data_IF_682395742584
#
_entry.id   IF_682395742584
#
_cell.length_a   1.000
_cell.length_b   1.000
_cell.length_c   1.000
_cell.angle_alpha   90.00
_cell.angle_beta   90.00
_cell.angle_gamma   90.00
#
_symmetry.space_group_name_H-M   'P 1'
#
loop_
_entity.id
_entity.type
_entity.pdbx_description
1 polymer ?
2 branched ?
3 branched ?
4 water ?
#
# COMPACT_ATOMS: atom_id res chain seq x y z
N UNK A 25 -2.76 -7.63 35.40
CA UNK A 25 -3.19 -7.23 34.02
C UNK A 25 -3.37 -8.44 33.10
N UNK A 26 -4.30 -8.35 32.16
CA UNK A 26 -4.30 -9.23 31.00
C UNK A 26 -3.24 -8.68 30.04
N UNK A 27 -2.28 -9.52 29.66
CA UNK A 27 -1.27 -9.13 28.70
C UNK A 27 -1.55 -9.70 27.31
N UNK A 28 -1.65 -8.82 26.33
CA UNK A 28 -1.82 -9.18 24.93
C UNK A 28 -0.54 -8.99 24.15
N UNK A 29 -0.41 -9.72 23.04
CA UNK A 29 0.66 -9.46 22.10
C UNK A 29 0.07 -8.97 20.79
N UNK A 30 0.81 -8.09 20.12
CA UNK A 30 0.34 -7.50 18.87
C UNK A 30 1.52 -7.42 17.92
N UNK A 31 1.32 -7.93 16.70
CA UNK A 31 2.36 -7.87 15.65
C UNK A 31 1.95 -6.94 14.52
N UNK A 32 2.90 -6.12 14.10
CA UNK A 32 2.68 -5.24 12.95
C UNK A 32 4.04 -4.90 12.34
N UNK A 33 4.00 -4.46 11.09
CA UNK A 33 5.18 -3.90 10.44
C UNK A 33 5.43 -2.43 10.78
N UNK A 34 4.50 -1.78 11.46
CA UNK A 34 4.63 -0.34 11.73
C UNK A 34 5.96 -0.04 12.43
N UNK A 35 6.70 0.86 11.82
CA UNK A 35 7.91 1.45 12.46
C UNK A 35 7.61 2.20 13.78
N UNK A 36 8.66 2.49 14.52
CA UNK A 36 8.52 3.04 15.86
C UNK A 36 7.70 4.32 15.90
N UNK A 37 7.77 5.11 14.84
CA UNK A 37 7.05 6.37 14.70
C UNK A 37 5.71 6.25 13.93
N UNK A 38 5.37 5.06 13.45
CA UNK A 38 4.09 4.85 12.73
C UNK A 38 3.00 4.50 13.75
N UNK A 39 1.74 4.33 13.32
CA UNK A 39 0.68 4.26 14.33
C UNK A 39 0.75 3.16 15.38
N UNK A 40 0.95 1.89 15.00
CA UNK A 40 0.67 0.81 15.96
C UNK A 40 1.43 0.94 17.31
N UNK A 41 2.78 1.10 17.29
CA UNK A 41 3.43 1.11 18.62
C UNK A 41 3.06 2.34 19.48
N UNK A 42 2.69 3.43 18.81
CA UNK A 42 2.30 4.66 19.51
C UNK A 42 0.90 4.57 20.08
N UNK A 43 0.00 3.95 19.33
CA UNK A 43 -1.32 3.60 19.85
C UNK A 43 -1.21 2.69 21.06
N UNK A 44 -0.31 1.70 20.96
CA UNK A 44 -0.09 0.77 22.07
C UNK A 44 0.38 1.53 23.32
N UNK A 45 1.32 2.45 23.16
CA UNK A 45 1.83 3.18 24.32
C UNK A 45 0.70 4.01 24.98
N UNK A 46 -0.17 4.62 24.18
CA UNK A 46 -1.30 5.38 24.69
C UNK A 46 -2.29 4.45 25.40
N UNK A 47 -2.56 3.32 24.77
CA UNK A 47 -3.47 2.34 25.38
C UNK A 47 -2.97 1.83 26.74
N UNK A 48 -1.69 1.46 26.78
CA UNK A 48 -1.09 0.93 28.00
C UNK A 48 -1.17 1.94 29.16
N UNK A 49 -1.08 3.22 28.84
CA UNK A 49 -1.12 4.29 29.84
C UNK A 49 -2.49 4.43 30.52
N UNK A 50 -3.53 3.92 29.86
CA UNK A 50 -4.88 3.89 30.44
C UNK A 50 -4.97 3.12 31.74
N UNK A 51 -4.05 2.18 31.93
CA UNK A 51 -4.06 1.34 33.14
C UNK A 51 -5.48 0.75 33.35
N UNK A 52 -6.01 0.16 32.30
CA UNK A 52 -7.40 -0.33 32.26
C UNK A 52 -7.51 -1.84 32.50
N UNK A 53 -6.45 -2.44 33.03
CA UNK A 53 -6.42 -3.89 33.28
C UNK A 53 -5.88 -4.70 32.11
N UNK A 54 -5.54 -4.04 31.00
CA UNK A 54 -4.99 -4.68 29.81
C UNK A 54 -3.67 -4.01 29.42
N UNK A 55 -2.64 -4.81 29.11
CA UNK A 55 -1.40 -4.29 28.54
C UNK A 55 -1.12 -5.01 27.26
N UNK A 56 -0.50 -4.29 26.31
CA UNK A 56 -0.09 -4.86 25.04
C UNK A 56 1.44 -4.85 24.89
N UNK A 57 1.98 -6.01 24.50
CA UNK A 57 3.38 -6.14 24.13
C UNK A 57 3.49 -6.17 22.61
N UNK A 58 4.28 -5.25 22.06
CA UNK A 58 4.47 -5.09 20.63
C UNK A 58 5.64 -5.90 20.09
N UNK A 59 5.45 -6.50 18.93
CA UNK A 59 6.58 -7.01 18.15
C UNK A 59 6.50 -6.45 16.73
N UNK A 60 7.58 -5.80 16.29
CA UNK A 60 7.68 -5.30 14.93
C UNK A 60 8.08 -6.46 13.98
N UNK A 61 7.30 -6.67 12.94
CA UNK A 61 7.65 -7.62 11.88
C UNK A 61 8.51 -6.96 10.81
N UNK A 62 8.94 -7.71 9.81
CA UNK A 62 9.35 -7.06 8.54
C UNK A 62 8.27 -7.28 7.48
N UNK A 63 8.09 -6.34 6.57
CA UNK A 63 7.01 -6.39 5.57
C UNK A 63 6.85 -7.77 4.93
N UNK A 64 7.98 -8.30 4.48
CA UNK A 64 8.12 -9.60 3.82
C UNK A 64 7.89 -10.82 4.71
N UNK A 65 7.70 -10.60 6.00
CA UNK A 65 7.47 -11.69 6.96
C UNK A 65 6.12 -11.72 7.65
N UNK A 66 5.30 -10.70 7.44
CA UNK A 66 4.02 -10.63 8.13
C UNK A 66 3.21 -11.93 7.89
N UNK A 67 3.23 -12.44 6.65
CA UNK A 67 2.32 -13.55 6.19
C UNK A 67 2.69 -15.04 6.42
N UNK A 68 3.50 -15.64 5.54
CA UNK A 68 3.74 -17.09 5.66
C UNK A 68 4.33 -17.46 7.05
N UNK A 69 4.98 -16.49 7.69
CA UNK A 69 5.46 -16.69 9.03
C UNK A 69 4.40 -16.56 10.16
N UNK A 70 3.51 -15.58 10.04
CA UNK A 70 2.36 -15.49 10.93
C UNK A 70 1.41 -16.68 10.74
N UNK A 71 1.39 -17.25 9.53
CA UNK A 71 0.65 -18.52 9.33
C UNK A 71 1.37 -19.69 10.04
N UNK A 72 2.70 -19.69 9.98
CA UNK A 72 3.53 -20.66 10.71
C UNK A 72 3.26 -20.55 12.20
N UNK A 73 3.25 -19.33 12.71
CA UNK A 73 2.97 -19.13 14.13
C UNK A 73 1.59 -19.65 14.52
N UNK A 74 0.59 -19.30 13.74
CA UNK A 74 -0.76 -19.76 14.04
C UNK A 74 -0.81 -21.28 14.09
N UNK A 75 -0.19 -21.88 13.09
CA UNK A 75 -0.22 -23.33 12.94
C UNK A 75 0.52 -24.13 14.06
N UNK A 76 1.50 -23.50 14.68
CA UNK A 76 2.29 -24.11 15.74
C UNK A 76 1.83 -23.77 17.16
N UNK A 77 1.05 -22.69 17.28
CA UNK A 77 0.57 -22.08 18.56
C UNK A 77 1.41 -20.91 19.07
N UNK A 78 2.14 -20.29 18.16
CA UNK A 78 3.00 -19.15 18.47
C UNK A 78 2.42 -17.83 18.00
N UNK A 79 1.14 -17.82 17.63
CA UNK A 79 0.55 -16.57 17.08
C UNK A 79 0.26 -15.54 18.16
N UNK A 80 0.38 -14.26 17.82
CA UNK A 80 0.00 -13.20 18.76
C UNK A 80 -1.53 -13.16 18.96
N UNK A 81 -1.99 -12.28 19.83
CA UNK A 81 -3.44 -12.05 19.95
C UNK A 81 -3.96 -11.22 18.76
N UNK A 82 -3.19 -10.21 18.40
CA UNK A 82 -3.59 -9.24 17.39
C UNK A 82 -2.50 -9.10 16.32
N UNK A 83 -2.95 -8.89 15.07
CA UNK A 83 -2.07 -8.53 13.97
C UNK A 83 -2.67 -7.43 13.12
N UNK A 84 -1.78 -6.65 12.52
CA UNK A 84 -2.15 -5.79 11.44
C UNK A 84 -1.66 -6.43 10.18
N UNK A 85 -2.60 -6.87 9.37
CA UNK A 85 -2.34 -7.70 8.19
C UNK A 85 -2.67 -6.93 6.93
N UNK A 86 -1.89 -7.10 5.89
CA UNK A 86 -2.13 -6.33 4.66
C UNK A 86 -3.49 -6.79 4.12
N UNK A 87 -4.29 -5.86 3.59
CA UNK A 87 -5.64 -6.22 3.18
C UNK A 87 -5.76 -7.39 2.19
N UNK A 88 -4.85 -7.50 1.19
CA UNK A 88 -5.03 -8.63 0.28
C UNK A 88 -4.76 -10.00 0.89
N UNK A 89 -4.08 -10.05 2.02
CA UNK A 89 -3.80 -11.30 2.77
C UNK A 89 -4.88 -11.77 3.70
N UNK A 90 -5.84 -10.91 3.94
CA UNK A 90 -6.82 -11.17 4.97
C UNK A 90 -7.60 -12.44 4.65
N UNK A 91 -8.02 -12.57 3.42
CA UNK A 91 -8.88 -13.70 3.03
C UNK A 91 -8.19 -15.05 3.23
N UNK A 92 -6.88 -15.11 2.99
CA UNK A 92 -6.14 -16.35 3.23
C UNK A 92 -6.32 -16.82 4.68
N UNK A 93 -6.13 -15.91 5.62
CA UNK A 93 -6.22 -16.27 7.04
C UNK A 93 -7.67 -16.51 7.45
N UNK A 94 -8.59 -15.66 6.99
CA UNK A 94 -9.98 -15.79 7.38
C UNK A 94 -10.59 -17.10 6.88
N UNK A 95 -10.24 -17.47 5.66
CA UNK A 95 -10.82 -18.63 5.01
C UNK A 95 -10.35 -19.94 5.68
N UNK A 96 -9.16 -19.87 6.27
CA UNK A 96 -8.50 -20.99 6.94
C UNK A 96 -8.78 -21.16 8.40
N UNK A 97 -9.58 -20.27 8.95
CA UNK A 97 -9.95 -20.34 10.37
C UNK A 97 -8.91 -19.75 11.31
N UNK A 98 -7.90 -19.06 10.76
CA UNK A 98 -6.84 -18.48 11.59
C UNK A 98 -7.26 -17.21 12.34
N UNK A 99 -8.34 -16.58 11.91
CA UNK A 99 -8.78 -15.32 12.55
C UNK A 99 -10.09 -15.55 13.30
N UNK A 100 -10.24 -14.85 14.41
CA UNK A 100 -11.45 -14.83 15.21
C UNK A 100 -12.62 -14.14 14.48
N UNK A 101 -13.77 -14.78 14.55
CA UNK A 101 -15.02 -14.24 14.05
C UNK A 101 -15.43 -13.15 15.04
N UNK A 102 -15.32 -11.91 14.61
CA UNK A 102 -15.64 -10.77 15.47
C UNK A 102 -17.03 -10.16 15.20
N UNK A 103 -17.85 -10.88 14.43
CA UNK A 103 -19.18 -10.38 14.04
C UNK A 103 -20.01 -9.97 15.26
N UNK A 104 -20.09 -10.81 16.26
CA UNK A 104 -20.94 -10.53 17.42
C UNK A 104 -20.39 -9.38 18.26
N UNK A 105 -19.07 -9.34 18.43
CA UNK A 105 -18.44 -8.27 19.20
C UNK A 105 -18.57 -6.92 18.46
N UNK A 106 -18.47 -6.92 17.14
CA UNK A 106 -18.74 -5.69 16.36
C UNK A 106 -20.21 -5.25 16.54
N UNK A 107 -21.14 -6.19 16.46
CA UNK A 107 -22.55 -5.84 16.63
C UNK A 107 -22.84 -5.18 17.98
N UNK A 108 -22.20 -5.71 19.03
CA UNK A 108 -22.36 -5.21 20.39
C UNK A 108 -21.58 -3.94 20.66
N UNK A 109 -20.65 -3.59 19.79
CA UNK A 109 -19.75 -2.50 20.06
C UNK A 109 -20.52 -1.21 20.02
N UNK A 110 -20.20 -0.35 20.98
CA UNK A 110 -20.67 1.03 21.03
C UNK A 110 -19.61 2.01 20.46
N UNK A 111 -18.52 1.46 19.92
CA UNK A 111 -17.41 2.25 19.31
C UNK A 111 -17.23 2.00 17.81
N UNK A 112 -17.16 0.73 17.41
CA UNK A 112 -17.03 0.31 16.00
C UNK A 112 -18.39 0.08 15.38
N UNK A 113 -18.59 0.66 14.18
CA UNK A 113 -19.80 0.48 13.39
C UNK A 113 -19.40 0.12 11.97
N UNK A 114 -19.97 -0.94 11.42
CA UNK A 114 -19.57 -1.36 10.07
C UNK A 114 -19.93 -0.30 9.04
N UNK A 115 -20.99 0.47 9.28
CA UNK A 115 -21.34 1.51 8.30
C UNK A 115 -20.37 2.70 8.25
N UNK A 116 -19.45 2.77 9.19
CA UNK A 116 -18.41 3.79 9.19
C UNK A 116 -17.37 3.56 8.11
N UNK A 117 -17.28 2.33 7.62
CA UNK A 117 -16.13 1.93 6.81
C UNK A 117 -16.45 2.03 5.32
N UNK A 118 -15.46 2.48 4.55
CA UNK A 118 -15.56 2.35 3.08
C UNK A 118 -15.82 0.88 2.70
N UNK A 119 -16.57 0.66 1.61
CA UNK A 119 -16.99 -0.71 1.35
C UNK A 119 -15.87 -1.65 0.95
N UNK A 120 -14.85 -1.16 0.25
CA UNK A 120 -13.71 -2.02 -0.14
C UNK A 120 -12.96 -2.56 1.09
N UNK A 121 -12.52 -1.68 1.98
CA UNK A 121 -11.83 -2.12 3.16
C UNK A 121 -12.70 -3.04 3.97
N UNK A 122 -13.97 -2.71 4.13
CA UNK A 122 -14.85 -3.62 4.91
C UNK A 122 -14.98 -5.01 4.29
N UNK A 123 -15.21 -5.03 2.99
CA UNK A 123 -15.27 -6.30 2.28
C UNK A 123 -14.00 -7.13 2.54
N UNK A 124 -12.84 -6.49 2.61
CA UNK A 124 -11.57 -7.24 2.75
C UNK A 124 -11.43 -7.98 4.07
N UNK A 125 -12.20 -7.59 5.10
CA UNK A 125 -12.14 -8.32 6.39
C UNK A 125 -13.23 -9.38 6.49
N UNK A 126 -14.06 -9.47 5.45
CA UNK A 126 -15.16 -10.44 5.47
C UNK A 126 -14.80 -11.79 4.84
N UNK A 127 -15.43 -12.84 5.36
CA UNK A 127 -15.38 -14.16 4.71
C UNK A 127 -16.68 -14.88 5.03
N UNK A 128 -17.32 -15.41 3.98
CA UNK A 128 -18.53 -16.22 4.10
C UNK A 128 -19.56 -15.60 5.07
N UNK A 129 -19.77 -14.32 4.88
CA UNK A 129 -20.82 -13.57 5.59
C UNK A 129 -20.52 -13.33 7.07
N UNK A 130 -19.24 -13.29 7.41
CA UNK A 130 -18.81 -13.01 8.77
C UNK A 130 -17.67 -12.03 8.71
N UNK A 131 -17.55 -11.22 9.76
CA UNK A 131 -16.42 -10.32 9.94
C UNK A 131 -15.26 -11.00 10.67
N UNK A 132 -14.07 -10.91 10.07
CA UNK A 132 -12.86 -11.48 10.63
C UNK A 132 -11.77 -10.45 10.88
N UNK A 133 -12.18 -9.20 11.04
CA UNK A 133 -11.25 -8.14 11.44
C UNK A 133 -11.94 -6.78 11.34
N UNK A 134 -11.18 -5.71 11.49
CA UNK A 134 -11.67 -4.33 11.41
C UNK A 134 -10.59 -3.60 10.62
N UNK A 135 -10.98 -2.86 9.56
CA UNK A 135 -9.94 -2.12 8.85
C UNK A 135 -9.12 -1.15 9.73
N UNK A 136 -7.81 -1.09 9.47
CA UNK A 136 -6.91 -0.21 10.20
C UNK A 136 -6.81 1.15 9.47
N UNK A 137 -6.52 1.13 8.19
CA UNK A 137 -6.34 2.34 7.40
C UNK A 137 -6.57 1.97 5.95
N UNK A 138 -6.50 2.93 5.05
CA UNK A 138 -6.61 2.70 3.61
C UNK A 138 -5.72 3.66 2.87
N UNK A 139 -5.30 3.27 1.68
CA UNK A 139 -4.45 4.16 0.89
C UNK A 139 -4.47 3.77 -0.57
N UNK A 140 -3.80 4.57 -1.37
CA UNK A 140 -3.33 4.15 -2.67
C UNK A 140 -2.08 5.00 -3.01
N UNK A 141 -1.52 4.80 -4.17
CA UNK A 141 -0.31 5.52 -4.60
C UNK A 141 -0.64 6.64 -5.56
N UNK A 142 0.28 7.61 -5.60
CA UNK A 142 0.14 8.78 -6.42
C UNK A 142 1.53 9.24 -6.84
N UNK A 143 1.60 10.32 -7.59
CA UNK A 143 2.87 10.80 -8.19
C UNK A 143 3.36 12.06 -7.48
N UNK A 144 4.40 11.90 -6.66
CA UNK A 144 5.11 13.00 -6.06
C UNK A 144 6.05 13.61 -7.06
N UNK A 145 6.28 14.91 -6.97
CA UNK A 145 7.20 15.56 -7.90
C UNK A 145 7.92 16.74 -7.22
N UNK A 146 9.21 16.90 -7.55
CA UNK A 146 10.04 17.97 -6.98
C UNK A 146 9.90 19.20 -7.90
N UNK A 147 9.20 20.21 -7.38
CA UNK A 147 8.85 21.38 -8.17
C UNK A 147 10.09 22.22 -8.48
N UNK A 148 11.08 22.18 -7.59
CA UNK A 148 12.30 22.92 -7.84
C UNK A 148 13.12 22.31 -8.98
N UNK A 149 13.11 20.99 -9.08
CA UNK A 149 13.82 20.33 -10.17
C UNK A 149 13.01 20.50 -11.47
N UNK A 150 11.67 20.52 -11.40
CA UNK A 150 10.86 20.88 -12.58
C UNK A 150 11.25 22.25 -13.10
N UNK A 151 11.28 23.21 -12.20
CA UNK A 151 11.57 24.58 -12.60
C UNK A 151 12.95 24.69 -13.22
N UNK A 152 13.93 24.04 -12.61
CA UNK A 152 15.29 24.16 -13.11
C UNK A 152 15.47 23.58 -14.51
N UNK A 153 14.70 22.54 -14.81
CA UNK A 153 14.71 21.93 -16.11
C UNK A 153 13.92 22.74 -17.15
N UNK A 154 13.26 23.82 -16.75
CA UNK A 154 12.39 24.61 -17.64
C UNK A 154 10.99 24.05 -17.81
N UNK A 155 10.65 23.07 -16.97
CA UNK A 155 9.30 22.48 -16.92
C UNK A 155 8.38 23.35 -16.10
N UNK A 156 7.09 23.16 -16.27
CA UNK A 156 6.06 23.94 -15.57
C UNK A 156 5.59 23.15 -14.36
N UNK A 157 6.05 23.53 -13.17
CA UNK A 157 5.72 22.84 -11.94
C UNK A 157 4.24 22.91 -11.58
N UNK A 158 3.50 23.81 -12.22
CA UNK A 158 2.07 23.88 -12.01
C UNK A 158 1.30 22.94 -12.94
N UNK A 159 2.01 22.26 -13.84
CA UNK A 159 1.34 21.44 -14.82
C UNK A 159 2.08 20.11 -14.90
N UNK A 160 1.99 19.31 -13.82
CA UNK A 160 2.67 18.03 -13.87
C UNK A 160 2.08 17.08 -14.94
N UNK A 161 2.79 16.00 -15.25
CA UNK A 161 2.35 15.14 -16.35
C UNK A 161 0.97 14.53 -16.11
N UNK A 162 0.21 14.43 -17.21
CA UNK A 162 -1.14 13.87 -17.24
C UNK A 162 -1.23 12.50 -17.92
N UNK A 163 -0.29 12.18 -18.79
CA UNK A 163 -0.33 10.94 -19.58
C UNK A 163 1.01 10.25 -19.41
N UNK A 164 1.05 9.01 -19.83
CA UNK A 164 2.30 8.23 -19.73
C UNK A 164 3.36 8.84 -20.62
N UNK A 165 2.99 9.28 -21.82
CA UNK A 165 3.94 9.96 -22.72
C UNK A 165 4.54 11.19 -22.05
N UNK A 166 3.68 11.98 -21.41
CA UNK A 166 4.16 13.21 -20.76
C UNK A 166 5.08 12.83 -19.57
N UNK A 167 4.70 11.79 -18.83
CA UNK A 167 5.50 11.33 -17.71
C UNK A 167 6.91 10.88 -18.14
N UNK A 168 6.96 10.06 -19.18
CA UNK A 168 8.22 9.58 -19.68
C UNK A 168 9.07 10.74 -20.21
N UNK A 169 8.52 11.68 -20.97
CA UNK A 169 9.28 12.83 -21.44
C UNK A 169 9.81 13.66 -20.27
N UNK A 170 8.94 13.90 -19.29
CA UNK A 170 9.44 14.64 -18.12
C UNK A 170 10.61 13.91 -17.47
N UNK A 171 10.47 12.59 -17.32
CA UNK A 171 11.50 11.78 -16.67
C UNK A 171 12.81 11.82 -17.47
N UNK A 172 12.72 11.83 -18.80
CA UNK A 172 13.93 11.99 -19.63
C UNK A 172 14.59 13.35 -19.32
N UNK A 173 13.80 14.43 -19.37
CA UNK A 173 14.34 15.76 -19.11
C UNK A 173 14.98 15.92 -17.73
N UNK A 174 14.37 15.24 -16.77
CA UNK A 174 14.81 15.33 -15.38
C UNK A 174 15.96 14.38 -15.02
N UNK A 175 16.27 13.43 -15.90
CA UNK A 175 17.37 12.46 -15.63
C UNK A 175 18.69 13.12 -16.00
N UNK A 176 19.53 13.30 -14.98
CA UNK A 176 20.76 14.06 -15.10
C UNK A 176 21.82 13.36 -14.25
N UNK A 177 22.51 12.36 -14.81
CA UNK A 177 23.49 11.62 -14.01
C UNK A 177 24.60 12.50 -13.42
N UNK A 178 25.00 13.55 -14.15
CA UNK A 178 26.03 14.47 -13.65
C UNK A 178 25.66 15.15 -12.36
N UNK A 179 24.36 15.25 -12.12
CA UNK A 179 23.84 15.81 -10.90
C UNK A 179 23.26 14.76 -9.95
N UNK A 180 23.50 13.47 -10.24
CA UNK A 180 23.00 12.38 -9.38
C UNK A 180 21.47 12.37 -9.26
N UNK A 181 20.79 12.66 -10.35
CA UNK A 181 19.33 12.67 -10.34
C UNK A 181 18.76 11.71 -11.40
N UNK A 182 17.89 10.80 -10.94
CA UNK A 182 17.01 10.03 -11.83
C UNK A 182 15.70 10.79 -12.00
N UNK A 183 15.13 10.75 -13.20
CA UNK A 183 13.82 11.35 -13.44
C UNK A 183 12.73 10.82 -12.54
N UNK A 184 12.74 9.53 -12.21
CA UNK A 184 11.65 8.98 -11.43
C UNK A 184 12.15 7.89 -10.49
N UNK A 185 11.45 7.68 -9.39
CA UNK A 185 11.66 6.56 -8.48
C UNK A 185 10.33 5.83 -8.28
N UNK A 186 10.44 4.52 -8.22
CA UNK A 186 9.28 3.63 -7.97
C UNK A 186 9.78 2.28 -7.46
N UNK A 187 8.92 1.26 -7.41
CA UNK A 187 9.37 -0.07 -7.01
C UNK A 187 8.82 -1.16 -7.89
N UNK A 188 9.71 -2.06 -8.33
CA UNK A 188 9.35 -3.22 -9.12
C UNK A 188 9.87 -4.46 -8.36
N UNK A 189 10.02 -4.35 -7.03
CA UNK A 189 10.57 -5.43 -6.19
C UNK A 189 9.74 -6.71 -6.32
N UNK A 190 10.42 -7.88 -6.28
CA UNK A 190 9.79 -9.21 -6.41
C UNK A 190 9.14 -9.66 -5.12
N UNK A 191 8.13 -8.89 -4.76
CA UNK A 191 7.23 -9.13 -3.63
C UNK A 191 6.00 -8.27 -3.83
N UNK A 192 5.19 -8.11 -2.79
CA UNK A 192 3.93 -7.34 -2.98
C UNK A 192 4.15 -5.88 -3.43
N UNK A 193 5.32 -5.31 -3.13
CA UNK A 193 5.65 -3.95 -3.56
C UNK A 193 5.49 -3.82 -5.08
N UNK A 194 6.11 -4.69 -5.84
CA UNK A 194 6.05 -4.59 -7.28
C UNK A 194 4.65 -4.81 -7.81
N UNK A 195 3.90 -5.76 -7.24
CA UNK A 195 2.54 -6.00 -7.70
C UNK A 195 1.64 -4.77 -7.45
N UNK A 196 1.80 -4.19 -6.28
CA UNK A 196 0.98 -3.02 -5.88
C UNK A 196 1.31 -1.83 -6.75
N UNK A 197 2.56 -1.71 -7.13
CA UNK A 197 3.01 -0.63 -8.00
C UNK A 197 2.58 -0.84 -9.43
N UNK A 198 2.56 -2.10 -9.90
CA UNK A 198 2.28 -2.39 -11.30
C UNK A 198 0.77 -2.36 -11.65
N UNK A 199 -0.05 -2.93 -10.78
CA UNK A 199 -1.46 -3.03 -11.04
C UNK A 199 -2.11 -1.73 -11.52
N UNK A 200 -1.80 -0.56 -10.92
CA UNK A 200 -2.44 0.64 -11.44
C UNK A 200 -2.21 0.86 -12.94
N UNK A 201 -0.98 0.63 -13.38
CA UNK A 201 -0.67 0.84 -14.77
C UNK A 201 -1.44 -0.13 -15.67
N UNK A 202 -1.46 -1.39 -15.29
CA UNK A 202 -2.20 -2.40 -16.04
C UNK A 202 -3.71 -2.09 -16.04
N UNK A 203 -4.22 -1.69 -14.87
CA UNK A 203 -5.65 -1.41 -14.79
C UNK A 203 -6.06 -0.18 -15.62
N UNK A 204 -5.27 0.89 -15.59
CA UNK A 204 -5.57 2.07 -16.40
C UNK A 204 -5.65 1.73 -17.88
N UNK A 205 -4.83 0.76 -18.31
CA UNK A 205 -4.83 0.31 -19.71
C UNK A 205 -5.84 -0.82 -19.98
N UNK A 206 -6.71 -1.09 -19.02
CA UNK A 206 -7.84 -2.00 -19.23
C UNK A 206 -7.71 -3.44 -18.75
N UNK A 207 -6.58 -3.78 -18.15
CA UNK A 207 -6.36 -5.11 -17.63
C UNK A 207 -6.82 -5.20 -16.18
N UNK A 208 -6.81 -6.40 -15.65
CA UNK A 208 -7.00 -6.65 -14.21
C UNK A 208 -6.11 -7.81 -13.82
N UNK A 209 -5.99 -8.10 -12.53
CA UNK A 209 -5.25 -9.30 -12.14
C UNK A 209 -5.85 -10.60 -12.68
N UNK A 210 -7.14 -10.60 -12.98
CA UNK A 210 -7.82 -11.77 -13.57
C UNK A 210 -7.60 -11.88 -15.10
N UNK A 211 -7.08 -10.83 -15.70
CA UNK A 211 -6.85 -10.71 -17.14
C UNK A 211 -5.63 -9.81 -17.33
N UNK A 212 -4.47 -10.33 -16.93
CA UNK A 212 -3.28 -9.48 -16.76
C UNK A 212 -2.43 -9.39 -18.03
N UNK A 213 -2.85 -10.13 -19.06
CA UNK A 213 -2.05 -10.23 -20.30
C UNK A 213 -2.72 -9.59 -21.51
N UNK A 214 -3.60 -8.61 -21.26
CA UNK A 214 -4.18 -7.84 -22.36
C UNK A 214 -3.09 -6.97 -23.03
N UNK A 215 -3.38 -6.52 -24.24
CA UNK A 215 -2.46 -5.62 -24.94
C UNK A 215 -2.14 -4.36 -24.11
N UNK A 216 -3.10 -3.90 -23.33
CA UNK A 216 -2.87 -2.76 -22.50
C UNK A 216 -1.87 -3.08 -21.39
N UNK A 217 -2.00 -4.24 -20.75
CA UNK A 217 -1.02 -4.63 -19.73
C UNK A 217 0.39 -4.77 -20.34
N UNK A 218 0.49 -5.30 -21.55
CA UNK A 218 1.77 -5.38 -22.24
C UNK A 218 2.38 -3.98 -22.40
N UNK A 219 1.54 -3.01 -22.82
CA UNK A 219 1.99 -1.64 -22.97
C UNK A 219 2.46 -1.07 -21.64
N UNK A 220 1.73 -1.35 -20.56
CA UNK A 220 2.20 -0.91 -19.24
C UNK A 220 3.61 -1.45 -18.93
N UNK A 221 3.82 -2.73 -19.22
CA UNK A 221 5.09 -3.37 -18.86
C UNK A 221 6.19 -2.85 -19.80
N UNK A 222 5.85 -2.60 -21.08
CA UNK A 222 6.79 -1.91 -22.01
C UNK A 222 7.22 -0.54 -21.54
N UNK A 223 6.29 0.15 -20.90
CA UNK A 223 6.57 1.49 -20.42
C UNK A 223 7.52 1.44 -19.21
N UNK A 224 7.31 0.46 -18.32
CA UNK A 224 8.27 0.19 -17.25
C UNK A 224 9.63 -0.15 -17.87
N UNK A 225 9.67 -0.99 -18.91
CA UNK A 225 10.94 -1.30 -19.57
C UNK A 225 11.65 -0.04 -20.05
N UNK A 226 10.87 0.89 -20.59
CA UNK A 226 11.47 2.16 -21.05
C UNK A 226 12.13 2.90 -19.88
N UNK A 227 11.45 2.96 -18.74
CA UNK A 227 11.98 3.69 -17.58
C UNK A 227 13.32 3.13 -17.17
N UNK A 228 13.44 1.80 -17.22
CA UNK A 228 14.71 1.16 -16.81
C UNK A 228 15.73 1.16 -17.93
N UNK A 229 15.30 0.84 -19.14
CA UNK A 229 16.23 0.76 -20.25
C UNK A 229 16.93 2.09 -20.57
N UNK A 230 16.20 3.20 -20.40
CA UNK A 230 16.75 4.54 -20.65
C UNK A 230 17.35 5.15 -19.42
N UNK A 231 17.42 4.36 -18.36
CA UNK A 231 18.08 4.77 -17.11
C UNK A 231 17.40 6.02 -16.50
N UNK A 232 16.08 6.05 -16.65
CA UNK A 232 15.27 7.13 -16.07
C UNK A 232 14.91 6.86 -14.62
N UNK A 233 15.03 5.60 -14.24
CA UNK A 233 14.86 5.11 -12.85
C UNK A 233 16.05 4.25 -12.55
N UNK A 234 16.42 4.18 -11.27
CA UNK A 234 17.58 3.40 -10.83
C UNK A 234 17.40 1.90 -11.18
N UNK A 235 18.49 1.21 -11.50
CA UNK A 235 18.39 -0.26 -11.62
C UNK A 235 17.98 -0.92 -10.30
N UNK A 236 18.20 -0.22 -9.19
CA UNK A 236 17.78 -0.78 -7.89
C UNK A 236 16.25 -0.86 -7.76
N UNK A 237 15.51 -0.21 -8.67
CA UNK A 237 14.05 -0.39 -8.71
C UNK A 237 13.60 -1.83 -8.68
N UNK A 238 14.43 -2.69 -9.28
CA UNK A 238 14.12 -4.10 -9.36
C UNK A 238 14.14 -4.82 -8.01
N UNK A 239 14.84 -4.26 -7.00
CA UNK A 239 15.06 -4.95 -5.71
C UNK A 239 14.73 -4.06 -4.49
N UNK A 240 14.25 -2.86 -4.73
CA UNK A 240 14.17 -1.82 -3.68
C UNK A 240 12.70 -1.54 -3.33
N UNK A 241 12.40 -1.36 -2.04
CA UNK A 241 11.01 -1.12 -1.63
C UNK A 241 10.58 0.30 -1.96
N UNK A 242 9.27 0.51 -1.90
CA UNK A 242 8.69 1.83 -2.13
C UNK A 242 9.30 2.83 -1.13
N UNK A 243 9.37 2.45 0.14
CA UNK A 243 9.94 3.32 1.17
C UNK A 243 11.38 3.70 0.85
N UNK A 244 12.20 2.72 0.49
CA UNK A 244 13.61 3.00 0.26
C UNK A 244 13.77 3.76 -1.07
N UNK A 245 12.93 3.50 -2.07
CA UNK A 245 12.96 4.36 -3.26
C UNK A 245 12.60 5.81 -2.97
N UNK A 246 11.59 6.03 -2.15
CA UNK A 246 11.16 7.39 -1.87
C UNK A 246 12.20 8.14 -1.05
N UNK A 247 13.02 7.42 -0.25
CA UNK A 247 14.09 8.09 0.42
C UNK A 247 15.01 8.80 -0.56
N UNK A 248 15.21 8.20 -1.73
CA UNK A 248 16.05 8.84 -2.73
C UNK A 248 15.43 10.12 -3.30
N UNK A 249 14.09 10.11 -3.42
CA UNK A 249 13.36 11.32 -3.78
C UNK A 249 13.55 12.40 -2.68
N UNK A 250 13.38 12.04 -1.41
CA UNK A 250 13.49 12.99 -0.34
C UNK A 250 14.89 13.64 -0.33
N UNK A 251 15.91 12.88 -0.71
CA UNK A 251 17.29 13.34 -0.71
C UNK A 251 17.61 14.19 -1.94
N UNK A 252 16.70 14.30 -2.90
CA UNK A 252 16.92 15.08 -4.14
C UNK A 252 17.64 14.28 -5.23
N UNK A 253 17.68 12.95 -5.12
CA UNK A 253 18.31 12.08 -6.09
C UNK A 253 17.35 11.45 -7.12
N UNK A 254 16.06 11.74 -6.98
CA UNK A 254 15.06 11.35 -7.98
C UNK A 254 14.06 12.49 -8.04
N UNK A 255 13.66 12.90 -9.24
CA UNK A 255 12.85 14.11 -9.39
C UNK A 255 11.37 13.87 -9.18
N UNK A 256 10.96 12.61 -9.26
CA UNK A 256 9.57 12.21 -9.05
C UNK A 256 9.59 10.89 -8.30
N UNK A 257 8.48 10.57 -7.62
CA UNK A 257 8.35 9.32 -6.86
C UNK A 257 6.93 8.85 -6.93
N UNK A 258 6.72 7.56 -7.19
CA UNK A 258 5.39 6.98 -7.07
C UNK A 258 5.32 6.25 -5.75
N UNK A 259 4.49 6.71 -4.81
CA UNK A 259 4.40 6.07 -3.51
C UNK A 259 3.12 6.59 -2.83
N UNK A 260 2.96 6.23 -1.57
CA UNK A 260 1.71 6.43 -0.82
C UNK A 260 1.72 7.51 0.23
N UNK A 261 0.60 7.62 0.96
CA UNK A 261 0.53 8.67 1.97
C UNK A 261 1.42 8.40 3.16
N UNK A 262 1.81 7.15 3.32
CA UNK A 262 2.72 6.75 4.41
C UNK A 262 4.09 7.47 4.30
N UNK A 263 4.34 8.12 3.15
CA UNK A 263 5.59 8.89 2.95
C UNK A 263 5.51 10.31 3.48
N UNK A 264 4.29 10.82 3.69
CA UNK A 264 4.12 12.28 3.89
C UNK A 264 4.90 12.87 5.07
N UNK A 265 4.72 12.28 6.24
CA UNK A 265 5.34 12.88 7.42
C UNK A 265 6.87 12.91 7.32
N UNK A 266 7.44 11.82 6.81
CA UNK A 266 8.89 11.77 6.65
C UNK A 266 9.34 12.78 5.58
N UNK A 267 8.58 12.88 4.49
CA UNK A 267 8.92 13.81 3.42
C UNK A 267 8.89 15.26 3.93
N UNK A 268 7.92 15.58 4.77
CA UNK A 268 7.87 16.91 5.36
C UNK A 268 9.10 17.24 6.15
N UNK A 269 9.59 16.24 6.88
CA UNK A 269 10.80 16.38 7.68
C UNK A 269 12.06 16.49 6.86
N UNK A 270 12.16 15.62 5.84
CA UNK A 270 13.42 15.38 5.14
C UNK A 270 13.63 16.07 3.78
N UNK A 271 12.56 16.28 3.03
CA UNK A 271 12.71 16.90 1.70
C UNK A 271 12.91 18.39 1.88
N UNK A 272 14.03 18.88 1.35
CA UNK A 272 14.40 20.30 1.48
C UNK A 272 14.24 20.96 0.12
N UNK A 273 13.10 20.71 -0.48
CA UNK A 273 12.66 21.33 -1.73
C UNK A 273 11.14 21.46 -1.70
N UNK A 274 10.62 22.29 -2.59
CA UNK A 274 9.19 22.43 -2.81
C UNK A 274 8.71 21.23 -3.65
N UNK A 275 7.60 20.63 -3.21
CA UNK A 275 7.07 19.45 -3.90
C UNK A 275 5.56 19.48 -3.97
N UNK A 276 5.07 18.71 -4.92
CA UNK A 276 3.65 18.48 -5.04
C UNK A 276 3.37 17.01 -5.21
N UNK A 277 2.10 16.68 -5.28
CA UNK A 277 1.67 15.30 -5.51
C UNK A 277 0.40 15.35 -6.34
N UNK A 278 0.33 14.52 -7.37
CA UNK A 278 -0.83 14.53 -8.26
C UNK A 278 -1.27 13.13 -8.60
N UNK A 279 -2.40 13.03 -9.28
CA UNK A 279 -2.93 11.75 -9.68
C UNK A 279 -1.95 11.03 -10.58
N UNK A 280 -2.03 9.70 -10.60
CA UNK A 280 -1.15 8.89 -11.50
C UNK A 280 -1.52 9.19 -12.94
N UNK A 281 -0.52 9.48 -13.80
CA UNK A 281 -0.82 9.75 -15.20
C UNK A 281 -1.51 8.55 -15.86
N UNK A 282 -2.28 8.83 -16.91
CA UNK A 282 -3.08 7.82 -17.62
C UNK A 282 -2.49 7.54 -19.01
N UNK A 283 -2.81 6.35 -19.60
CA UNK A 283 -2.06 5.91 -20.77
C UNK A 283 -2.26 6.70 -22.03
N UNK A 284 -3.44 7.25 -22.19
CA UNK A 284 -3.72 8.07 -23.36
C UNK A 284 -4.57 9.23 -22.83
N UNK A 285 -4.73 10.31 -23.62
CA UNK A 285 -5.43 11.44 -23.02
C UNK A 285 -6.86 11.10 -22.59
N UNK A 286 -7.15 11.45 -21.35
CA UNK A 286 -8.46 11.20 -20.73
C UNK A 286 -8.86 9.74 -20.60
N UNK A 287 -7.88 8.85 -20.67
CA UNK A 287 -8.05 7.47 -20.20
C UNK A 287 -8.36 7.42 -18.71
N UNK A 288 -8.91 6.29 -18.24
CA UNK A 288 -9.35 6.23 -16.86
C UNK A 288 -8.22 6.21 -15.84
N UNK A 289 -8.41 6.93 -14.74
CA UNK A 289 -7.56 6.78 -13.59
C UNK A 289 -7.85 5.44 -12.91
N UNK A 290 -6.83 4.82 -12.34
CA UNK A 290 -7.03 3.59 -11.57
C UNK A 290 -5.81 3.29 -10.75
N UNK A 291 -6.02 2.59 -9.65
CA UNK A 291 -4.90 2.13 -8.79
C UNK A 291 -5.41 1.03 -7.87
N UNK A 292 -4.53 0.54 -7.00
CA UNK A 292 -4.88 -0.57 -6.12
C UNK A 292 -5.12 -0.07 -4.72
N UNK A 293 -6.04 -0.73 -4.03
CA UNK A 293 -6.42 -0.34 -2.67
C UNK A 293 -5.38 -0.87 -1.70
N UNK A 294 -4.76 0.06 -0.99
CA UNK A 294 -3.74 -0.27 -0.03
C UNK A 294 -4.20 -0.29 1.40
N UNK A 295 -3.26 -0.74 2.22
CA UNK A 295 -3.23 -0.64 3.69
C UNK A 295 -3.85 -1.85 4.41
N UNK A 296 -3.78 -1.81 5.71
CA UNK A 296 -3.83 -2.94 6.61
C UNK A 296 -5.16 -3.00 7.34
N UNK A 297 -5.42 -4.19 7.86
CA UNK A 297 -6.55 -4.48 8.73
C UNK A 297 -6.09 -5.03 10.07
N UNK A 298 -6.83 -4.70 11.10
CA UNK A 298 -6.70 -5.35 12.38
C UNK A 298 -7.36 -6.72 12.34
N UNK A 299 -6.75 -7.72 12.99
CA UNK A 299 -7.38 -9.03 13.14
C UNK A 299 -6.92 -9.62 14.46
N UNK A 300 -7.78 -10.46 15.00
CA UNK A 300 -7.51 -11.24 16.20
C UNK A 300 -7.31 -12.68 15.78
N UNK A 301 -6.27 -13.35 16.30
CA UNK A 301 -6.07 -14.76 15.95
C UNK A 301 -7.10 -15.65 16.68
N UNK A 302 -7.51 -16.74 16.05
CA UNK A 302 -8.74 -17.43 16.46
C UNK A 302 -8.69 -18.15 17.81
N UNK A 303 -7.49 -18.51 18.25
CA UNK A 303 -7.32 -19.26 19.52
C UNK A 303 -6.81 -18.35 20.65
N UNK A 304 -6.98 -17.04 20.48
CA UNK A 304 -6.61 -16.11 21.55
C UNK A 304 -7.33 -16.57 22.83
N UNK A 305 -6.61 -16.49 23.95
CA UNK A 305 -7.18 -16.70 25.28
C UNK A 305 -7.91 -15.46 25.80
N UNK A 306 -7.82 -14.33 25.08
CA UNK A 306 -8.34 -13.03 25.54
C UNK A 306 -9.12 -12.30 24.45
N UNK A 307 -10.19 -12.93 23.94
CA UNK A 307 -10.91 -12.31 22.80
C UNK A 307 -11.52 -10.94 23.14
N UNK A 308 -12.17 -10.86 24.30
CA UNK A 308 -12.79 -9.58 24.75
C UNK A 308 -11.76 -8.45 24.90
N UNK A 309 -10.63 -8.73 25.53
CA UNK A 309 -9.60 -7.72 25.74
C UNK A 309 -8.93 -7.32 24.42
N UNK A 310 -8.68 -8.30 23.57
CA UNK A 310 -8.14 -8.01 22.25
C UNK A 310 -9.08 -7.08 21.46
N UNK A 311 -10.38 -7.35 21.50
CA UNK A 311 -11.34 -6.53 20.81
C UNK A 311 -11.43 -5.13 21.42
N UNK A 312 -11.27 -5.02 22.73
CA UNK A 312 -11.27 -3.71 23.38
C UNK A 312 -10.10 -2.88 22.88
N UNK A 313 -8.96 -3.54 22.69
CA UNK A 313 -7.79 -2.88 22.11
C UNK A 313 -8.10 -2.32 20.71
N UNK A 314 -8.75 -3.14 19.86
CA UNK A 314 -9.06 -2.67 18.53
C UNK A 314 -10.11 -1.52 18.58
N UNK A 315 -11.09 -1.60 19.48
CA UNK A 315 -11.99 -0.45 19.70
C UNK A 315 -11.21 0.82 20.03
N UNK A 316 -10.21 0.69 20.89
CA UNK A 316 -9.40 1.85 21.23
C UNK A 316 -8.67 2.37 19.99
N UNK A 317 -8.06 1.47 19.22
CA UNK A 317 -7.37 1.92 18.03
C UNK A 317 -8.36 2.68 17.11
N UNK A 318 -9.55 2.13 16.91
CA UNK A 318 -10.53 2.70 16.01
C UNK A 318 -10.92 4.11 16.56
N UNK A 319 -11.00 4.26 17.87
CA UNK A 319 -11.40 5.54 18.49
C UNK A 319 -10.39 6.65 18.18
N UNK A 320 -9.16 6.26 17.86
CA UNK A 320 -8.10 7.22 17.51
C UNK A 320 -8.01 7.54 16.03
N UNK A 321 -8.82 6.91 15.19
CA UNK A 321 -8.71 7.11 13.74
C UNK A 321 -8.82 8.60 13.32
N UNK A 322 -9.64 9.35 14.05
CA UNK A 322 -9.86 10.78 13.76
C UNK A 322 -8.60 11.63 13.80
N UNK A 323 -7.57 11.16 14.49
CA UNK A 323 -6.29 11.86 14.59
C UNK A 323 -5.17 11.28 13.73
N UNK A 324 -5.49 10.24 12.99
CA UNK A 324 -4.42 9.53 12.27
C UNK A 324 -3.70 10.39 11.25
N UNK A 325 -4.44 11.18 10.47
CA UNK A 325 -3.76 11.96 9.45
C UNK A 325 -2.90 13.05 10.08
N UNK A 326 -3.45 13.78 11.05
CA UNK A 326 -2.65 14.85 11.64
C UNK A 326 -1.41 14.28 12.34
N UNK A 327 -1.54 13.13 13.02
CA UNK A 327 -0.43 12.65 13.83
C UNK A 327 0.58 11.76 13.08
N UNK A 328 0.13 11.11 11.99
CA UNK A 328 0.92 10.11 11.29
C UNK A 328 0.91 10.22 9.78
N UNK A 329 0.09 11.11 9.24
CA UNK A 329 -0.04 11.25 7.80
C UNK A 329 -0.65 10.05 7.07
N UNK A 330 -1.30 9.16 7.81
CA UNK A 330 -2.03 8.05 7.19
C UNK A 330 -3.55 8.30 7.22
N UNK A 331 -4.29 7.51 6.43
CA UNK A 331 -5.71 7.78 6.16
C UNK A 331 -6.61 6.71 6.75
N UNK A 332 -7.61 7.11 7.52
CA UNK A 332 -8.58 6.11 8.02
C UNK A 332 -9.33 5.42 6.90
N UNK A 333 -9.81 4.22 7.19
CA UNK A 333 -10.60 3.45 6.22
C UNK A 333 -12.09 3.74 6.29
N UNK A 334 -12.40 4.98 6.60
CA UNK A 334 -13.75 5.35 7.02
C UNK A 334 -14.33 6.59 6.35
N UNK A 335 -15.60 6.48 5.99
CA UNK A 335 -16.40 7.56 5.40
C UNK A 335 -17.02 8.47 6.45
N UNK A 336 -17.13 8.02 7.70
CA UNK A 336 -17.77 8.82 8.76
C UNK A 336 -16.93 10.01 9.23
N UNK A 337 -15.62 9.94 8.98
CA UNK A 337 -14.67 10.91 9.50
C UNK A 337 -13.78 11.44 8.35
N UNK A 338 -14.37 12.19 7.41
CA UNK A 338 -13.55 12.78 6.35
C UNK A 338 -12.42 13.60 6.98
N UNK A 339 -11.23 13.50 6.39
CA UNK A 339 -10.06 14.04 7.06
C UNK A 339 -10.02 15.56 6.92
N UNK A 340 -9.90 16.29 8.05
CA UNK A 340 -9.77 17.73 7.97
C UNK A 340 -8.37 18.19 7.56
N UNK A 341 -8.25 19.42 7.02
CA UNK A 341 -6.92 20.01 6.80
C UNK A 341 -6.11 20.04 8.06
N UNK A 342 -4.81 19.88 7.95
CA UNK A 342 -3.90 20.00 9.09
C UNK A 342 -3.45 21.42 9.36
N UNK A 343 -3.48 22.27 8.33
CA UNK A 343 -2.86 23.60 8.39
C UNK A 343 -1.47 23.68 7.75
N UNK A 344 -0.85 22.54 7.45
CA UNK A 344 0.42 22.54 6.72
C UNK A 344 0.07 22.49 5.25
N UNK A 345 0.55 23.46 4.47
CA UNK A 345 0.12 23.59 3.09
C UNK A 345 0.54 22.40 2.23
N UNK A 346 1.79 21.98 2.37
CA UNK A 346 2.23 20.81 1.59
C UNK A 346 1.43 19.57 1.92
N UNK A 347 1.22 19.34 3.21
CA UNK A 347 0.51 18.16 3.67
C UNK A 347 -0.96 18.16 3.23
N UNK A 348 -1.56 19.35 3.23
CA UNK A 348 -2.96 19.46 2.85
C UNK A 348 -3.19 19.30 1.37
N UNK A 349 -2.22 19.73 0.55
CA UNK A 349 -2.28 19.44 -0.86
C UNK A 349 -2.10 17.94 -1.12
N UNK A 350 -1.23 17.27 -0.35
CA UNK A 350 -1.06 15.83 -0.50
C UNK A 350 -2.36 15.12 -0.12
N UNK A 351 -3.03 15.62 0.93
CA UNK A 351 -4.30 15.02 1.38
C UNK A 351 -5.33 15.05 0.24
N UNK A 352 -5.47 16.21 -0.39
CA UNK A 352 -6.44 16.38 -1.49
C UNK A 352 -6.17 15.38 -2.63
N UNK A 353 -4.91 15.25 -3.00
CA UNK A 353 -4.55 14.31 -4.04
C UNK A 353 -4.83 12.87 -3.67
N UNK A 354 -4.41 12.46 -2.49
CA UNK A 354 -4.64 11.08 -2.07
C UNK A 354 -6.11 10.73 -1.90
N UNK A 355 -6.90 11.69 -1.43
CA UNK A 355 -8.35 11.50 -1.31
C UNK A 355 -8.94 11.32 -2.70
N UNK A 356 -8.45 12.08 -3.67
CA UNK A 356 -8.97 11.97 -5.04
C UNK A 356 -8.55 10.66 -5.73
N UNK A 357 -7.28 10.28 -5.60
CA UNK A 357 -6.82 9.03 -6.23
C UNK A 357 -7.49 7.81 -5.60
N UNK A 358 -7.75 7.87 -4.31
CA UNK A 358 -8.36 6.75 -3.57
C UNK A 358 -9.72 6.42 -4.17
N UNK A 359 -10.40 7.42 -4.71
CA UNK A 359 -11.73 7.20 -5.31
C UNK A 359 -11.67 6.23 -6.49
N UNK A 360 -10.48 6.05 -7.06
CA UNK A 360 -10.22 5.15 -8.17
C UNK A 360 -9.59 3.80 -7.80
N UNK A 361 -9.40 3.54 -6.51
CA UNK A 361 -8.69 2.32 -6.09
C UNK A 361 -9.58 1.10 -6.23
N UNK A 362 -8.96 -0.01 -6.65
CA UNK A 362 -9.65 -1.28 -6.78
C UNK A 362 -9.01 -2.33 -5.88
N UNK A 363 -9.82 -3.23 -5.35
CA UNK A 363 -9.24 -4.22 -4.43
C UNK A 363 -8.47 -5.37 -5.10
N UNK A 364 -7.38 -5.80 -4.46
CA UNK A 364 -6.70 -7.00 -4.84
C UNK A 364 -7.43 -8.16 -4.19
N UNK A 365 -8.25 -8.86 -4.95
CA UNK A 365 -9.09 -9.89 -4.37
C UNK A 365 -10.54 -9.42 -4.27
N UNK A 366 -11.34 -10.05 -3.43
CA UNK A 366 -10.94 -11.13 -2.51
C UNK A 366 -10.34 -12.40 -3.12
N UNK A 367 -9.28 -12.89 -2.48
CA UNK A 367 -8.72 -14.20 -2.84
C UNK A 367 -7.91 -14.86 -1.73
N UNK A 368 -8.30 -16.08 -1.28
CA UNK A 368 -7.39 -16.77 -0.36
C UNK A 368 -6.05 -17.19 -0.96
N UNK A 369 -5.88 -17.02 -2.26
CA UNK A 369 -4.62 -17.39 -2.90
C UNK A 369 -3.92 -16.16 -3.45
N UNK A 370 -4.19 -14.99 -2.85
CA UNK A 370 -3.52 -13.77 -3.32
C UNK A 370 -2.00 -13.93 -3.48
N UNK A 371 -1.31 -14.55 -2.52
CA UNK A 371 0.16 -14.59 -2.71
C UNK A 371 0.63 -15.27 -3.97
N UNK A 372 -0.07 -16.32 -4.37
CA UNK A 372 0.27 -17.02 -5.60
C UNK A 372 -0.05 -16.15 -6.83
N UNK A 373 -1.17 -15.46 -6.80
CA UNK A 373 -1.52 -14.52 -7.85
C UNK A 373 -0.42 -13.45 -7.97
N UNK A 374 -0.08 -12.86 -6.83
CA UNK A 374 0.92 -11.80 -6.79
C UNK A 374 2.28 -12.28 -7.26
N UNK A 375 2.64 -13.49 -6.87
CA UNK A 375 3.94 -14.03 -7.30
C UNK A 375 3.99 -14.17 -8.82
N UNK A 376 2.90 -14.63 -9.42
CA UNK A 376 2.87 -14.73 -10.87
C UNK A 376 3.14 -13.37 -11.51
N UNK A 377 2.53 -12.32 -10.94
CA UNK A 377 2.71 -10.94 -11.48
C UNK A 377 4.15 -10.46 -11.24
N UNK A 378 4.69 -10.72 -10.08
CA UNK A 378 6.07 -10.37 -9.76
C UNK A 378 7.04 -10.98 -10.75
N UNK A 379 6.86 -12.27 -11.03
CA UNK A 379 7.77 -13.01 -11.93
C UNK A 379 7.68 -12.44 -13.36
N UNK A 380 6.49 -12.09 -13.82
CA UNK A 380 6.35 -11.42 -15.11
C UNK A 380 7.10 -10.09 -15.17
N UNK A 381 6.93 -9.26 -14.16
CA UNK A 381 7.64 -8.01 -14.08
C UNK A 381 9.14 -8.24 -14.17
N UNK A 382 9.66 -9.15 -13.33
CA UNK A 382 11.11 -9.39 -13.34
C UNK A 382 11.60 -9.97 -14.69
N UNK A 383 10.84 -10.92 -15.22
CA UNK A 383 11.18 -11.56 -16.48
C UNK A 383 11.31 -10.52 -17.60
N UNK A 384 10.36 -9.59 -17.67
CA UNK A 384 10.40 -8.56 -18.73
C UNK A 384 11.47 -7.52 -18.45
N UNK A 385 11.56 -7.02 -17.23
CA UNK A 385 12.50 -5.91 -16.97
C UNK A 385 13.97 -6.34 -17.09
N UNK A 386 14.24 -7.61 -16.81
CA UNK A 386 15.59 -8.19 -16.92
C UNK A 386 15.96 -8.54 -18.36
N UNK A 387 14.98 -8.49 -19.26
CA UNK A 387 15.12 -8.89 -20.67
C UNK A 387 15.10 -10.41 -20.92
N UNK A 388 14.77 -11.18 -19.90
CA UNK A 388 14.78 -12.65 -20.04
C UNK A 388 13.58 -13.17 -20.85
N UNK A 389 12.46 -12.45 -20.74
CA UNK A 389 11.25 -12.77 -21.46
C UNK A 389 10.70 -11.48 -22.08
N UNK A 390 9.96 -11.59 -23.18
CA UNK A 390 9.26 -10.39 -23.68
C UNK A 390 8.10 -10.05 -22.74
N UNK A 391 7.67 -8.78 -22.74
CA UNK A 391 6.48 -8.47 -21.93
C UNK A 391 5.28 -9.37 -22.20
N UNK A 392 5.01 -9.61 -23.47
CA UNK A 392 3.88 -10.48 -23.84
C UNK A 392 4.04 -11.91 -23.32
N UNK A 393 5.22 -12.52 -23.52
CA UNK A 393 5.46 -13.88 -23.01
C UNK A 393 5.35 -13.94 -21.51
N UNK A 394 5.93 -12.92 -20.88
CA UNK A 394 5.95 -12.86 -19.43
C UNK A 394 4.52 -12.79 -18.87
N UNK A 395 3.69 -11.93 -19.45
CA UNK A 395 2.33 -11.77 -18.95
C UNK A 395 1.43 -12.92 -19.33
N UNK A 396 1.66 -13.51 -20.51
CA UNK A 396 0.94 -14.73 -20.89
C UNK A 396 1.19 -15.86 -19.88
N UNK A 397 2.45 -16.01 -19.46
CA UNK A 397 2.80 -17.01 -18.47
C UNK A 397 2.09 -16.70 -17.14
N UNK A 398 2.11 -15.44 -16.70
CA UNK A 398 1.41 -15.07 -15.45
C UNK A 398 -0.10 -15.39 -15.54
N UNK A 399 -0.70 -15.04 -16.68
CA UNK A 399 -2.14 -15.19 -16.82
C UNK A 399 -2.51 -16.69 -16.73
N UNK A 400 -1.68 -17.56 -17.31
CA UNK A 400 -1.96 -19.00 -17.27
C UNK A 400 -1.92 -19.48 -15.82
N UNK A 401 -0.91 -19.04 -15.07
CA UNK A 401 -0.81 -19.42 -13.67
C UNK A 401 -2.01 -18.91 -12.88
N UNK A 402 -2.36 -17.64 -13.09
CA UNK A 402 -3.46 -17.03 -12.35
C UNK A 402 -4.79 -17.73 -12.64
N UNK A 403 -4.99 -18.13 -13.89
CA UNK A 403 -6.22 -18.80 -14.29
C UNK A 403 -6.40 -20.06 -13.40
N UNK A 404 -5.31 -20.79 -13.15
CA UNK A 404 -5.31 -21.99 -12.30
C UNK A 404 -5.54 -21.65 -10.84
N UNK A 405 -4.73 -20.74 -10.30
CA UNK A 405 -4.74 -20.53 -8.85
C UNK A 405 -5.96 -19.71 -8.36
N UNK A 406 -6.49 -18.84 -9.22
CA UNK A 406 -7.59 -17.95 -8.84
C UNK A 406 -8.91 -18.67 -9.00
N UNK A 407 -8.86 -19.93 -9.45
CA UNK A 407 -10.07 -20.71 -9.69
C UNK A 407 -10.78 -21.04 -8.39
#
# INVERSE_FOLDING_TARGET
MHHHHHHSSGVDLGTENLYFQSMEDVTLTLWSLDRDIQPAPNLIKEFNALNNGIKIEYRQLQFDDVVSESMRAYSTGNAPDIIAIDNPNHAMFASRGAFLDVTDMIAKSDVIKTENYFPGPLKSVTWDGKYFGVPKATNTIALYYNKDLFKAAGLDAAKPPQTWDELVDAARKLTNPAKNVYGISFSAKANEEGTFQFLPWAQMAGATYKNINTDGAVKALETWKTLLDEKLASPDTLTRSQWDSTATFNAGNAAMAISGPWEIDRMLKDAKFDWGVTLLPVPTPDAPRSSAMGDYNWAIFSKTKHPAEAFKAIEFFASKDKDMFKNFGQLPARSDIPVPPTGNALKDEALKTFVEQLKYAQPRGPSPEWPKISKAIQDAIQGALSGQMTPKAALDQAAEKIKLVDG
#
